data_IF_790678778403
#
_entry.id   IF_790678778403
#
_cell.length_a   1.000
_cell.length_b   1.000
_cell.length_c   1.000
_cell.angle_alpha   90.00
_cell.angle_beta   90.00
_cell.angle_gamma   90.00
#
_symmetry.space_group_name_H-M   'P 1'
#
loop_
_entity.id
_entity.type
_entity.pdbx_description
1 polymer ?
#
# COMPACT_ATOMS: atom_id res chain seq x y z
N UNK A 1 -12.84 -9.72 -6.14
CA UNK A 1 -12.66 -9.35 -5.07
C UNK A 1 -11.76 -10.12 -4.34
N UNK A 2 -9.93 -9.92 -4.17
CA UNK A 2 -9.59 -10.56 -3.05
C UNK A 2 -9.72 -10.00 -1.98
N UNK A 3 -9.80 -10.58 -0.96
CA UNK A 3 -9.31 -10.24 0.19
C UNK A 3 -7.80 -10.96 1.11
N UNK A 4 -7.06 -9.91 1.48
CA UNK A 4 -6.08 -9.80 1.77
C UNK A 4 -5.63 -9.81 3.74
N UNK A 5 -4.98 -10.56 4.17
CA UNK A 5 -4.68 -10.13 5.80
C UNK A 5 -3.00 -9.64 5.37
N UNK A 6 -3.08 -8.37 5.94
CA UNK A 6 -1.83 -7.91 5.88
C UNK A 6 -1.22 -7.41 7.36
N UNK A 7 0.11 -7.20 7.38
CA UNK A 7 0.61 -5.91 7.92
C UNK A 7 1.40 -5.16 7.46
N UNK A 8 1.11 -4.37 8.20
CA UNK A 8 1.70 -3.04 7.59
C UNK A 8 1.15 -2.07 8.35
N UNK A 9 0.97 -0.25 7.34
CA UNK A 9 0.06 0.27 8.18
C UNK A 9 -0.47 1.32 6.55
N UNK A 10 -1.51 2.35 7.18
CA UNK A 10 -2.11 2.85 6.46
C UNK A 10 -1.43 4.13 5.88
N UNK A 11 -1.46 4.96 4.42
CA UNK A 11 -0.83 5.75 4.07
C UNK A 11 -1.81 6.87 3.62
N UNK A 12 -2.19 7.96 3.98
CA UNK A 12 -2.87 8.40 3.59
C UNK A 12 -3.36 9.00 2.58
N UNK A 13 -4.19 9.53 1.51
CA UNK A 13 -4.00 9.65 0.41
C UNK A 13 -3.42 11.26 0.51
N UNK A 14 -4.04 11.85 1.16
CA UNK A 14 -3.13 13.51 0.99
C UNK A 14 -1.25 13.39 1.01
N UNK A 15 -0.84 12.15 1.83
CA UNK A 15 0.37 11.95 2.10
C UNK A 15 1.30 11.30 1.07
N UNK A 16 0.16 10.57 0.32
CA UNK A 16 0.64 10.16 -0.97
C UNK A 16 1.39 11.04 -2.52
N UNK A 17 -0.14 12.14 -2.28
CA UNK A 17 -0.36 12.89 -2.97
C UNK A 17 1.23 14.39 -2.82
N UNK A 18 1.45 14.27 -1.61
CA UNK A 18 2.84 15.08 -1.45
C UNK A 18 3.96 14.43 -1.35
N UNK A 19 4.16 13.12 -1.42
CA UNK A 19 5.19 12.11 -1.59
C UNK A 19 5.53 12.25 -3.22
N UNK A 20 4.79 11.62 -3.59
CA UNK A 20 5.00 12.24 -5.43
C UNK A 20 4.85 13.38 -5.72
N UNK A 21 4.33 14.55 -5.41
CA UNK A 21 4.90 15.91 -6.17
C UNK A 21 6.21 16.37 -5.30
N UNK A 22 6.81 15.85 -4.22
CA UNK A 22 7.88 16.21 -3.52
C UNK A 22 8.79 15.83 -4.03
N UNK A 23 9.10 14.00 -4.60
CA UNK A 23 9.52 13.28 -5.36
C UNK A 23 9.59 13.39 -6.96
N UNK A 24 9.27 14.35 -7.38
CA UNK A 24 8.39 14.57 -9.09
C UNK A 24 8.35 13.13 -9.33
N UNK A 25 7.91 12.73 -9.40
CA UNK A 25 7.72 11.14 -9.74
C UNK A 25 6.35 10.89 -10.74
N UNK A 26 6.67 11.22 -12.01
CA UNK A 26 5.46 11.61 -13.15
C UNK A 26 5.04 10.11 -13.72
N UNK A 27 5.35 8.79 -13.15
CA UNK A 27 4.56 7.71 -13.57
C UNK A 27 4.08 6.97 -12.23
N UNK A 28 3.76 7.95 -11.42
CA UNK A 28 2.69 7.53 -9.93
C UNK A 28 1.45 8.45 -10.17
N UNK A 29 0.19 7.70 -9.71
CA UNK A 29 -1.00 8.25 -9.71
C UNK A 29 -1.47 8.04 -8.06
N UNK A 30 -1.65 9.00 -7.56
CA UNK A 30 -2.37 8.80 -6.28
C UNK A 30 -3.59 8.13 -5.90
N UNK A 31 -4.50 8.28 -7.07
CA UNK A 31 -5.39 7.53 -7.01
C UNK A 31 -5.48 5.99 -7.56
N UNK A 32 -4.36 5.19 -8.34
CA UNK A 32 -4.34 4.36 -8.82
C UNK A 32 -2.69 3.43 -8.42
N UNK A 33 -2.95 3.29 -6.97
CA UNK A 33 -1.19 2.81 -6.04
C UNK A 33 -0.83 1.89 -6.80
N UNK A 34 -1.72 1.22 -6.95
CA UNK A 34 -1.65 -0.79 -6.93
C UNK A 34 -1.55 -0.76 -8.56
N UNK A 35 -1.23 0.25 -9.44
CA UNK A 35 -1.41 0.22 -10.94
C UNK A 35 -0.05 -0.26 -11.54
N UNK A 36 0.71 -1.15 -11.84
CA UNK A 36 2.01 -1.44 -12.34
C UNK A 36 3.62 0.04 -12.61
N UNK A 37 3.01 0.48 -13.22
CA UNK A 37 3.60 1.77 -13.40
C UNK A 37 4.04 2.67 -11.83
N UNK A 38 2.53 2.68 -11.31
CA UNK A 38 2.65 3.78 -10.00
C UNK A 38 3.11 2.54 -8.87
N UNK A 39 3.09 1.35 -8.94
CA UNK A 39 3.88 0.77 -7.79
C UNK A 39 5.24 0.61 -8.51
N UNK A 40 5.55 -0.03 -9.35
CA UNK A 40 7.22 -0.03 -9.60
C UNK A 40 7.97 1.44 -9.40
N UNK A 41 6.89 2.91 -9.95
CA UNK A 41 7.70 3.90 -9.65
C UNK A 41 8.21 4.18 -8.22
N UNK A 42 7.28 3.97 -7.33
CA UNK A 42 6.98 4.44 -6.31
C UNK A 42 7.85 3.19 -5.29
N UNK A 43 8.12 2.48 -5.54
CA UNK A 43 8.91 1.28 -5.19
C UNK A 43 10.62 1.23 -5.03
N UNK A 44 10.98 2.10 -7.01
CA UNK A 44 12.10 2.22 -7.14
C UNK A 44 12.15 3.73 -6.62
N UNK A 45 11.47 4.96 -5.96
CA UNK A 45 11.74 5.77 -5.30
C UNK A 45 12.01 5.09 -3.68
N UNK A 46 11.16 4.67 -3.35
CA UNK A 46 11.63 4.07 -2.08
C UNK A 46 13.06 3.34 -1.65
N UNK A 47 13.16 2.46 -2.34
CA UNK A 47 14.69 1.97 -2.79
C UNK A 47 16.05 2.81 -2.60
N UNK A 48 15.15 3.85 -3.20
CA UNK A 48 16.75 5.20 -3.58
C UNK A 48 16.96 6.17 -2.56
N UNK A 49 15.56 6.83 -1.83
CA UNK A 49 15.51 7.01 -0.26
C UNK A 49 15.99 6.61 0.86
N UNK A 50 15.23 5.04 0.78
CA UNK A 50 14.98 5.02 1.73
C UNK A 50 15.48 2.98 1.98
N UNK A 51 17.19 3.02 1.44
CA UNK A 51 17.94 1.84 1.00
C UNK A 51 17.87 1.00 2.11
N UNK A 52 18.12 1.68 3.23
CA UNK A 52 18.60 0.62 4.79
C UNK A 52 17.40 -0.29 5.20
N UNK A 53 16.27 0.75 5.20
CA UNK A 53 14.86 0.00 4.98
C UNK A 53 14.17 -0.90 4.37
N UNK A 54 14.30 -0.92 3.06
CA UNK A 54 14.32 -1.73 2.32
C UNK A 54 14.73 -2.70 2.05
N UNK A 55 16.25 -2.83 2.52
CA UNK A 55 16.98 -4.55 2.86
C UNK A 55 16.25 -5.41 3.51
N UNK A 56 15.39 -5.07 4.66
CA UNK A 56 14.98 -5.66 5.61
C UNK A 56 13.21 -5.56 5.08
N UNK A 57 12.46 -4.88 3.87
CA UNK A 57 11.18 -5.22 3.18
C UNK A 57 11.28 -5.67 1.90
N UNK A 58 11.69 -6.59 1.81
CA UNK A 58 11.87 -7.51 0.37
C UNK A 58 10.57 -7.58 -0.38
N UNK A 59 9.59 -7.66 0.46
CA UNK A 59 8.15 -8.08 0.13
C UNK A 59 7.16 -6.99 0.04
N UNK A 60 7.20 -5.74 0.52
CA UNK A 60 6.96 -4.74 0.55
C UNK A 60 5.79 -4.62 -0.52
N UNK A 61 4.72 -4.13 -0.27
CA UNK A 61 3.65 -4.00 -1.44
C UNK A 61 2.48 -2.96 -0.71
N UNK A 62 1.87 -2.39 -1.94
CA UNK A 62 0.66 -1.55 -1.87
C UNK A 62 -0.52 -2.24 -1.68
N UNK A 63 -1.62 -2.14 -1.14
CA UNK A 63 -3.10 -2.26 -1.19
C UNK A 63 -3.47 -1.40 -1.08
N UNK A 64 -4.74 -1.45 -1.99
CA UNK A 64 -6.18 -0.57 -1.81
C UNK A 64 -7.27 -1.15 -1.59
N UNK A 65 -8.13 -0.86 -0.33
CA UNK A 65 -9.52 -1.07 -0.35
C UNK A 65 -10.49 -0.91 -0.70
N UNK A 66 -11.12 -1.68 -1.26
CA UNK A 66 -12.54 -1.72 -2.10
C UNK A 66 -13.84 -1.36 -1.25
N UNK A 67 -14.41 -0.36 -1.49
CA UNK A 67 -15.92 -0.56 -1.00
C UNK A 67 -17.30 -0.70 -2.45
N UNK A 68 -17.90 -1.66 -2.25
CA UNK A 68 -18.74 -1.97 -3.52
C UNK A 68 -19.97 -1.31 -3.27
N UNK A 69 -20.04 -0.30 -2.21
CA UNK A 69 -21.60 0.52 -2.32
C UNK A 69 -20.98 2.15 -2.31
N UNK A 70 -19.68 2.08 -2.65
CA UNK A 70 -19.07 3.57 -3.31
C UNK A 70 -19.71 3.60 -4.58
N UNK A 71 -20.55 4.75 -5.13
CA UNK A 71 -21.15 4.99 -6.47
C UNK A 71 -20.29 5.87 -7.12
N UNK A 72 -19.15 5.81 -8.11
CA UNK A 72 -18.47 6.35 -8.35
C UNK A 72 -18.72 7.90 -8.94
N UNK A 73 -19.08 8.53 -7.72
CA UNK A 73 -19.98 10.55 -8.56
C UNK A 73 -18.83 11.13 -8.24
N UNK A 74 -16.76 11.00 -7.72
CA UNK A 74 -16.26 11.96 -8.17
C UNK A 74 -15.42 11.54 -9.12
N UNK A 75 -15.19 13.32 -9.78
CA UNK A 75 -14.53 12.99 -10.93
C UNK A 75 -13.18 12.61 -11.51
N UNK A 76 -12.27 11.68 -10.04
CA UNK A 76 -10.86 11.35 -9.67
C UNK A 76 -11.26 9.47 -9.73
N UNK A 77 -12.56 9.22 -9.36
CA UNK A 77 -12.51 7.72 -9.42
C UNK A 77 -12.78 7.22 -8.03
N UNK A 78 -13.30 6.38 -7.62
CA UNK A 78 -13.60 5.18 -6.38
C UNK A 78 -12.04 5.68 -5.44
N UNK A 79 -11.51 6.50 -5.06
CA UNK A 79 -9.72 6.60 -4.16
C UNK A 79 -10.64 6.44 -2.62
N UNK A 80 -10.47 5.53 -1.84
CA UNK A 80 -10.43 5.43 -0.46
C UNK A 80 -9.40 6.28 0.38
N UNK A 81 -9.67 6.75 1.17
CA UNK A 81 -8.77 7.85 1.49
C UNK A 81 -7.65 7.17 2.73
N UNK A 82 -7.33 6.18 2.52
CA UNK A 82 -5.80 5.80 2.39
C UNK A 82 -5.61 4.46 1.30
N UNK A 83 -4.62 4.35 1.65
CA UNK A 83 -4.07 2.99 0.84
C UNK A 83 -3.06 2.04 1.84
N UNK A 84 -3.26 1.04 1.73
CA UNK A 84 -2.11 0.28 2.52
C UNK A 84 -0.77 0.17 1.84
N UNK A 85 0.93 0.50 2.99
CA UNK A 85 1.81 -0.10 3.31
C UNK A 85 2.13 -1.08 3.27
N UNK A 86 2.46 -2.65 3.34
CA UNK A 86 2.31 -3.74 3.77
C UNK A 86 4.08 -4.96 3.46
N UNK A 87 4.04 -5.21 4.61
CA UNK A 87 5.49 -5.47 4.57
C UNK A 87 5.03 -7.28 4.68
N UNK A 88 4.01 -7.51 4.68
CA UNK A 88 3.30 -8.78 4.85
C UNK A 88 1.67 -8.70 4.38
N UNK A 89 1.87 -9.57 2.92
CA UNK A 89 0.48 -9.46 2.29
C UNK A 89 -0.07 -10.76 1.52
N UNK A 90 -0.93 -11.48 2.81
CA UNK A 90 -1.33 -12.79 3.01
C UNK A 90 -2.61 -13.00 1.98
N UNK A 91 -3.24 -13.33 0.48
CA UNK A 91 -4.26 -14.01 -0.05
C UNK A 91 -5.18 -14.69 1.08
N UNK A 92 -6.48 -14.49 0.65
CA UNK A 92 -7.37 -15.15 2.10
C UNK A 92 -8.32 -15.79 0.89
N UNK A 93 -7.90 -16.98 0.79
CA UNK A 93 -9.12 -17.42 -0.69
C UNK A 93 -9.93 -18.57 -0.06
N UNK A 94 -10.17 -19.20 0.87
CA UNK A 94 -11.42 -19.33 1.51
C UNK A 94 -11.47 -18.86 3.11
N UNK A 95 -10.55 -18.99 4.19
CA UNK A 95 -10.08 -19.01 4.95
C UNK A 95 -8.98 -18.66 5.62
N UNK A 96 -8.81 -18.31 6.49
CA UNK A 96 -7.21 -17.53 7.17
C UNK A 96 -7.19 -17.61 9.11
N UNK A 97 -6.28 -18.64 9.58
CA UNK A 97 -6.32 -18.46 10.97
C UNK A 97 -5.36 -17.18 11.38
N UNK A 98 -5.62 -16.11 12.08
CA UNK A 98 -5.53 -15.14 12.12
C UNK A 98 -4.73 -15.01 13.81
N UNK A 99 -4.63 -15.82 14.29
CA UNK A 99 -3.92 -16.65 14.86
C UNK A 99 -2.20 -16.97 14.68
N UNK A 100 -2.74 -18.19 13.93
CA UNK A 100 -1.67 -18.76 13.57
C UNK A 100 -0.46 -17.87 12.77
N UNK A 101 -1.12 -16.82 11.99
CA UNK A 101 -0.24 -15.73 10.93
C UNK A 101 -0.03 -14.57 11.88
N UNK A 102 -0.70 -14.17 12.89
CA UNK A 102 -0.43 -13.01 14.05
C UNK A 102 0.89 -13.84 14.48
N UNK A 103 1.09 -15.32 15.15
CA UNK A 103 1.88 -15.83 15.56
C UNK A 103 3.18 -16.37 14.97
N UNK A 104 2.92 -16.55 13.97
CA UNK A 104 4.48 -16.50 13.17
C UNK A 104 5.45 -14.78 12.95
N UNK A 105 4.70 -13.56 13.48
CA UNK A 105 4.64 -12.55 13.62
C UNK A 105 5.68 -11.50 12.44
N UNK A 106 6.66 -10.78 12.96
CA UNK A 106 7.40 -9.99 12.21
C UNK A 106 8.81 -10.07 12.35
N UNK A 107 9.88 -10.50 11.89
CA UNK A 107 11.24 -10.16 12.27
C UNK A 107 11.63 -8.95 12.89
N UNK A 108 12.23 -8.94 13.65
CA UNK A 108 12.77 -7.71 14.60
C UNK A 108 13.37 -6.60 13.74
N UNK A 109 14.30 -6.94 12.90
CA UNK A 109 14.37 -6.27 11.80
C UNK A 109 13.85 -5.53 10.71
N UNK A 110 13.01 -6.52 10.41
CA UNK A 110 11.79 -6.19 9.43
C UNK A 110 10.86 -5.05 10.00
N UNK A 111 10.55 -5.15 11.26
CA UNK A 111 9.65 -4.83 12.37
C UNK A 111 10.21 -2.75 12.72
N UNK A 112 11.32 -3.15 12.83
CA UNK A 112 12.03 -1.90 12.82
C UNK A 112 12.52 -0.60 11.37
N UNK A 113 12.45 -1.65 10.52
CA UNK A 113 12.17 -0.77 9.15
C UNK A 113 11.21 -0.55 8.72
N UNK A 114 10.00 -1.09 9.05
CA UNK A 114 8.36 -0.76 8.64
C UNK A 114 8.40 0.47 9.54
N UNK A 115 8.78 0.65 10.91
CA UNK A 115 8.46 1.86 11.76
C UNK A 115 9.13 2.69 11.25
N UNK A 116 10.39 2.74 10.84
CA UNK A 116 11.32 3.87 10.59
C UNK A 116 10.85 4.26 9.26
N UNK A 117 9.99 3.55 7.99
CA UNK A 117 9.54 3.74 6.71
C UNK A 117 8.33 4.54 7.28
N UNK A 118 7.19 3.95 8.08
CA UNK A 118 5.70 5.07 8.81
C UNK A 118 6.23 5.99 9.07
N UNK A 119 7.36 6.57 9.81
CA UNK A 119 7.77 7.55 10.62
C UNK A 119 8.24 8.53 9.31
N UNK A 120 8.61 8.54 8.62
CA UNK A 120 9.01 9.04 6.67
C UNK A 120 7.98 9.05 6.08
N UNK A 121 7.03 8.86 5.61
CA UNK A 121 6.14 9.08 4.88
C UNK A 121 4.39 8.72 5.19
N UNK A 122 4.29 8.41 6.98
CA UNK A 122 3.61 8.25 7.66
C UNK A 122 3.31 8.42 8.89
N UNK A 123 3.70 9.92 9.86
CA UNK A 123 4.38 9.17 11.00
C UNK A 123 3.04 8.85 12.17
N UNK A 124 1.71 9.61 11.83
CA UNK A 124 0.91 9.81 13.01
C UNK A 124 0.27 7.85 13.17
N UNK A 125 0.24 7.15 11.73
CA UNK A 125 -0.08 6.49 11.31
C UNK A 125 0.37 4.99 12.31
N UNK A 126 -0.57 3.93 12.63
CA UNK A 126 0.21 3.59 13.78
C UNK A 126 0.53 1.26 12.70
N UNK A 127 1.28 0.75 12.94
CA UNK A 127 1.45 -0.64 12.11
C UNK A 127 0.45 -1.46 12.91
N UNK A 128 -0.04 -2.49 12.40
CA UNK A 128 -0.97 -3.29 12.61
C UNK A 128 -1.37 -4.35 11.82
N UNK A 129 -1.90 -5.73 12.00
CA UNK A 129 -2.86 -6.39 11.41
C UNK A 129 -4.57 -5.82 11.13
N UNK A 130 -4.49 -6.07 9.24
CA UNK A 130 -5.95 -5.82 8.69
C UNK A 130 -6.56 -6.76 7.79
N UNK A 131 -7.58 -7.52 7.87
CA UNK A 131 -8.58 -7.77 6.71
C UNK A 131 -8.96 -6.70 5.98
N UNK A 132 -8.70 -6.80 5.04
CA UNK A 132 -8.60 -6.03 3.75
C UNK A 132 -9.41 -6.34 1.98
N UNK A 133 -10.38 -5.95 1.77
CA UNK A 133 -10.96 -6.28 0.72
C UNK A 133 -10.76 -5.46 -0.31
N UNK A 134 -10.90 -6.02 -1.84
CA UNK A 134 -10.02 -5.11 -3.06
C UNK A 134 -10.49 -5.58 -3.83
N UNK A 135 -10.66 -4.17 -4.94
CA UNK A 135 -11.52 -4.77 -6.25
C UNK A 135 -11.05 -5.56 -7.25
N UNK A 136 -10.03 -6.11 -7.41
CA UNK A 136 -9.16 -6.65 -8.25
C UNK A 136 -7.55 -6.72 -7.97
N UNK A 137 -6.82 -7.46 -8.52
CA UNK A 137 -5.20 -7.83 -8.63
C UNK A 137 -4.66 -6.59 -8.97
N UNK A 138 -5.11 -5.93 -10.53
CA UNK A 138 -4.50 -4.92 -11.08
C UNK A 138 -5.51 -4.14 -11.82
N UNK A 139 -5.06 -2.93 -11.33
CA UNK A 139 -6.06 -1.68 -12.17
C UNK A 139 -5.27 -0.42 -12.56
N UNK A 140 -5.35 -0.94 -14.09
CA UNK A 140 -4.52 0.02 -14.91
C UNK A 140 -5.79 1.50 -14.80
N UNK A 141 -5.08 2.20 -14.80
CA UNK A 141 -4.89 3.82 -15.21
C UNK A 141 -5.96 4.21 -16.22
N UNK A 142 -7.15 4.75 -16.76
CA UNK A 142 -7.53 5.07 -17.89
C UNK A 142 -6.75 5.53 -19.02
N UNK A 143 -6.88 4.80 -20.02
CA UNK A 143 -5.95 5.23 -21.29
C UNK A 143 -5.87 7.28 -21.25
N UNK A 144 -4.77 7.54 -21.45
CA UNK A 144 -4.90 9.23 -22.06
C UNK A 144 -5.44 9.35 -22.99
N UNK A 145 -6.21 10.13 -23.61
CA UNK A 145 -6.83 9.96 -24.78
C UNK A 145 -6.63 11.36 -25.07
N UNK A 146 -5.44 10.37 -26.78
CA UNK A 146 -4.63 11.60 -27.54
C UNK A 146 -5.46 12.62 -28.16
#
# INVERSE_FOLDING_TARGET
MPVYLLHGFKWPRPLIRIHIILQNLDDAAAEWLISPATTECLLDNFHTLYPDQMKHLPNLRFVEQFDPEEESSTANGPSQPFAYVADVCVEVKLGINIDESRGKGVMGAQWQALMELRDKIAPEERPGWFVVVCRDEERLAPSSID
#
